data_IF_404698553435
#
_entry.id   IF_404698553435
#
_cell.length_a   1.000
_cell.length_b   1.000
_cell.length_c   1.000
_cell.angle_alpha   90.00
_cell.angle_beta   90.00
_cell.angle_gamma   90.00
#
_symmetry.space_group_name_H-M   'P 1'
#
loop_
_entity.id
_entity.type
_entity.pdbx_description
1 polymer ?
#
# COMPACT_ATOMS: atom_id res chain seq x y z
N UNK A 1 28.21 13.56 19.19
CA UNK A 1 27.20 13.41 18.13
C UNK A 1 28.83 13.08 17.15
N UNK A 2 28.02 12.07 16.35
CA UNK A 2 29.49 11.64 15.02
C UNK A 2 29.08 12.94 14.00
N UNK A 3 29.95 13.91 13.52
CA UNK A 3 29.65 14.52 12.35
C UNK A 3 29.72 13.91 11.09
N UNK A 4 28.91 13.36 10.93
CA UNK A 4 27.89 12.48 9.19
C UNK A 4 28.02 13.56 8.40
N UNK A 5 28.55 13.69 7.20
CA UNK A 5 28.41 14.64 6.12
C UNK A 5 27.24 13.84 5.32
N UNK A 6 26.75 15.04 4.94
CA UNK A 6 25.10 15.14 3.81
C UNK A 6 25.65 14.70 2.59
N UNK A 7 26.79 14.80 2.14
CA UNK A 7 27.19 14.42 0.95
C UNK A 7 27.03 12.56 0.97
N UNK A 8 27.10 11.49 2.26
CA UNK A 8 27.16 10.97 2.16
C UNK A 8 25.86 9.95 2.52
N UNK A 9 25.33 8.98 2.19
CA UNK A 9 24.20 8.60 2.32
C UNK A 9 23.94 8.69 3.91
N UNK A 10 22.18 8.91 4.04
CA UNK A 10 21.55 9.12 5.29
C UNK A 10 21.53 7.32 5.70
N UNK A 11 20.71 7.02 5.02
CA UNK A 11 20.40 4.99 4.96
C UNK A 11 21.83 4.54 4.22
N UNK A 12 22.06 3.40 4.55
CA UNK A 12 22.96 2.68 3.72
C UNK A 12 22.55 1.26 3.65
N UNK A 13 22.66 0.29 2.87
CA UNK A 13 22.09 -0.87 3.93
C UNK A 13 22.75 -1.64 2.40
N UNK A 14 23.78 -2.60 2.88
CA UNK A 14 25.08 -3.51 2.37
C UNK A 14 24.75 -5.29 2.67
N UNK A 15 24.55 -5.64 0.99
CA UNK A 15 24.92 -7.03 1.29
C UNK A 15 23.57 -7.75 2.12
N UNK A 16 22.91 -7.64 2.91
CA UNK A 16 21.88 -7.33 3.62
C UNK A 16 20.89 -8.75 3.28
N UNK A 17 21.03 -9.70 4.58
CA UNK A 17 20.11 -11.01 4.30
C UNK A 17 19.66 -10.99 5.50
N UNK A 18 18.46 -11.48 5.38
CA UNK A 18 17.69 -11.70 6.38
C UNK A 18 16.81 -13.08 6.07
N UNK A 19 16.89 -14.01 7.43
CA UNK A 19 16.47 -15.34 7.79
C UNK A 19 15.21 -15.14 8.87
N UNK A 20 14.13 -15.97 8.91
CA UNK A 20 12.94 -16.57 9.60
C UNK A 20 13.63 -17.70 10.60
N UNK A 21 13.73 -18.14 11.47
CA UNK A 21 13.81 -19.69 12.02
C UNK A 21 12.79 -20.52 12.46
N UNK A 22 11.92 -21.07 12.08
CA UNK A 22 10.87 -21.91 12.88
C UNK A 22 11.45 -22.87 13.06
N UNK A 23 10.21 -23.88 13.74
CA UNK A 23 10.71 -25.26 14.69
C UNK A 23 10.93 -26.00 13.67
N UNK A 24 10.96 -25.95 12.47
CA UNK A 24 10.55 -26.82 11.36
C UNK A 24 12.24 -26.70 10.09
N UNK A 25 12.31 -25.34 9.76
CA UNK A 25 13.33 -24.85 9.04
C UNK A 25 13.58 -23.22 9.10
N UNK A 26 14.77 -23.25 8.52
CA UNK A 26 15.27 -21.57 8.17
C UNK A 26 14.77 -21.18 7.13
N UNK A 27 13.93 -19.58 6.65
CA UNK A 27 13.61 -19.04 5.11
C UNK A 27 14.24 -17.96 4.94
N UNK A 28 14.79 -17.67 4.07
CA UNK A 28 15.87 -16.26 4.12
C UNK A 28 14.83 -15.60 3.06
N UNK A 29 14.10 -14.97 3.68
CA UNK A 29 13.37 -13.80 3.68
C UNK A 29 13.82 -13.17 2.58
N UNK A 30 14.92 -12.51 2.92
CA UNK A 30 16.02 -10.82 2.43
C UNK A 30 17.50 -11.73 1.79
N UNK A 31 17.63 -11.52 0.87
CA UNK A 31 19.39 -12.34 0.32
C UNK A 31 19.57 -10.94 -0.45
N UNK A 32 21.24 -10.84 -0.17
CA UNK A 32 22.13 -9.56 -0.83
C UNK A 32 21.55 -8.46 -1.05
N UNK A 33 20.83 -7.91 -0.38
CA UNK A 33 20.16 -6.71 -0.31
C UNK A 33 20.45 -5.42 -0.47
N UNK A 34 20.51 -4.60 -1.63
CA UNK A 34 21.56 -3.71 -0.47
C UNK A 34 20.43 -2.47 -1.33
N UNK A 35 20.58 -1.50 -0.95
CA UNK A 35 20.11 0.29 -1.14
C UNK A 35 20.73 1.59 -0.44
N UNK A 36 20.88 2.97 -0.54
CA UNK A 36 21.31 3.77 -0.54
C UNK A 36 20.19 4.47 -0.41
N UNK A 37 19.81 5.35 0.38
CA UNK A 37 18.97 6.68 0.85
C UNK A 37 19.84 7.62 0.80
N UNK A 38 19.66 8.94 -0.08
CA UNK A 38 20.55 10.27 0.27
C UNK A 38 19.84 11.28 1.19
N UNK A 39 20.70 11.87 1.93
CA UNK A 39 19.83 13.30 2.37
C UNK A 39 18.86 13.72 1.59
N UNK A 40 17.12 14.17 2.05
CA UNK A 40 16.03 14.97 1.74
C UNK A 40 15.96 13.49 0.28
N UNK A 41 16.51 12.77 0.25
CA UNK A 41 15.78 12.04 -1.03
C UNK A 41 14.67 11.00 -0.70
N UNK A 42 13.63 10.61 -1.47
CA UNK A 42 12.75 9.77 -1.80
C UNK A 42 13.44 8.45 -2.72
N UNK A 43 13.52 7.48 -1.71
CA UNK A 43 13.76 5.82 -2.67
C UNK A 43 12.21 4.95 -2.24
N UNK A 44 12.20 4.63 -3.58
CA UNK A 44 10.52 3.74 -3.53
C UNK A 44 11.62 1.82 -3.51
N UNK A 45 10.76 1.40 -2.92
CA UNK A 45 11.16 0.06 -2.97
C UNK A 45 9.65 -1.09 -3.06
N UNK A 46 9.58 -1.54 -4.13
CA UNK A 46 8.65 -1.66 -4.76
C UNK A 46 8.76 -2.90 -5.63
N UNK A 47 7.55 -3.93 -5.35
CA UNK A 47 7.48 -5.58 -5.57
C UNK A 47 6.32 -6.26 -5.38
N UNK A 48 5.95 -7.57 -6.33
CA UNK A 48 5.24 -8.19 -5.47
C UNK A 48 5.11 -8.27 -3.98
N UNK A 49 3.56 -8.71 -3.70
CA UNK A 49 3.19 -8.82 -1.87
C UNK A 49 4.13 -10.03 -1.84
N UNK A 50 4.76 -10.45 -0.53
CA UNK A 50 5.97 -11.34 0.37
C UNK A 50 7.03 -10.87 -0.30
N UNK A 51 7.41 -10.31 -1.21
CA UNK A 51 9.07 -9.88 -1.80
C UNK A 51 10.04 -10.12 -0.85
N UNK A 52 9.79 -9.23 0.45
CA UNK A 52 10.47 -9.40 1.44
C UNK A 52 10.39 -7.37 1.73
N UNK A 53 9.98 -6.57 1.10
CA UNK A 53 9.63 -4.81 1.58
C UNK A 53 9.99 -4.95 2.94
N UNK A 54 8.65 -5.02 3.15
CA UNK A 54 8.21 -5.14 4.73
C UNK A 54 9.12 -5.27 5.75
N UNK A 55 10.03 -6.76 5.40
CA UNK A 55 10.88 -7.20 5.79
C UNK A 55 12.20 -5.92 6.20
N UNK A 56 12.83 -5.69 4.98
CA UNK A 56 13.72 -4.55 5.00
C UNK A 56 13.69 -3.27 6.05
N UNK A 57 12.14 -2.77 5.59
CA UNK A 57 11.64 -1.33 6.97
C UNK A 57 11.83 -2.41 8.06
N UNK A 58 11.43 -3.09 8.49
CA UNK A 58 11.53 -4.06 9.70
C UNK A 58 13.16 -4.05 10.15
N UNK A 59 14.04 -4.86 9.19
CA UNK A 59 15.46 -4.58 9.68
C UNK A 59 16.07 -3.46 9.84
N UNK A 60 15.80 -2.45 9.02
CA UNK A 60 16.34 -1.14 9.40
C UNK A 60 15.56 -0.26 10.77
N UNK A 61 14.78 -0.68 11.35
CA UNK A 61 13.85 -0.65 12.80
C UNK A 61 14.41 -1.57 13.86
N UNK A 62 15.60 -2.48 13.26
CA UNK A 62 15.73 -3.69 13.96
C UNK A 62 14.48 -4.77 14.84
N UNK A 63 13.13 -4.36 14.38
CA UNK A 63 12.38 -4.83 15.10
C UNK A 63 11.77 -6.26 13.92
N UNK A 64 12.51 -7.19 13.90
CA UNK A 64 12.57 -8.43 13.25
C UNK A 64 11.34 -9.71 13.72
N UNK A 65 11.17 -8.95 15.10
CA UNK A 65 10.48 -10.15 15.94
C UNK A 65 11.20 -11.23 16.20
N UNK A 66 10.75 -11.91 17.03
CA UNK A 66 11.48 -13.15 18.02
C UNK A 66 12.16 -14.40 17.20
N UNK A 67 11.56 -14.53 15.88
CA UNK A 67 12.14 -15.58 14.71
C UNK A 67 13.01 -14.62 13.79
N UNK A 68 12.86 -13.84 13.73
CA UNK A 68 14.23 -13.12 12.57
C UNK A 68 15.47 -12.37 12.94
N UNK A 69 16.30 -12.66 11.64
CA UNK A 69 17.56 -12.45 12.05
C UNK A 69 18.11 -11.93 11.09
N UNK A 70 19.17 -10.81 11.21
CA UNK A 70 20.02 -10.31 10.18
C UNK A 70 21.45 -11.38 10.36
N UNK A 71 21.09 -12.25 9.01
CA UNK A 71 22.49 -13.22 8.69
C UNK A 71 23.38 -12.78 8.01
N UNK A 72 23.40 -11.77 7.87
CA UNK A 72 25.05 -10.98 6.91
C UNK A 72 24.72 -9.49 6.25
N UNK A 73 25.47 -9.24 6.09
CA UNK A 73 25.29 -7.51 5.38
C UNK A 73 25.08 -7.02 6.67
N UNK A 74 25.56 -5.90 6.53
CA UNK A 74 25.00 -4.26 7.72
C UNK A 74 23.72 -2.87 6.86
N UNK A 75 23.79 -2.77 7.84
CA UNK A 75 22.96 -1.45 8.07
C UNK A 75 23.58 -0.39 8.67
N UNK A 76 23.73 1.05 8.10
CA UNK A 76 24.32 2.21 8.45
C UNK A 76 23.71 3.75 8.47
N UNK A 77 23.10 4.07 9.76
CA UNK A 77 22.04 5.40 9.39
C UNK A 77 22.96 6.23 10.03
N UNK A 78 23.34 7.50 9.39
CA UNK A 78 24.48 8.28 9.32
C UNK A 78 25.76 7.99 9.92
N UNK A 79 26.08 7.35 9.15
CA UNK A 79 27.33 6.56 9.77
C UNK A 79 27.84 5.73 10.83
N UNK A 80 26.30 5.27 11.03
CA UNK A 80 26.09 4.63 12.63
C UNK A 80 25.75 2.93 12.19
N UNK A 81 26.19 2.11 12.48
CA UNK A 81 26.24 0.50 12.01
C UNK A 81 25.09 0.39 13.22
N UNK A 82 23.78 0.10 12.67
CA UNK A 82 22.61 -0.57 13.19
C UNK A 82 22.29 -1.58 13.61
N UNK A 83 23.18 -2.52 13.18
CA UNK A 83 23.36 -4.35 13.28
C UNK A 83 23.99 -4.05 14.51
N UNK A 84 25.01 -3.49 14.86
CA UNK A 84 25.81 -3.54 16.48
C UNK A 84 25.19 -2.54 17.39
N UNK A 85 24.32 -1.59 17.49
CA UNK A 85 23.52 -1.31 18.57
C UNK A 85 23.33 -1.70 19.18
N UNK A 86 23.12 -1.16 20.61
CA UNK A 86 22.27 -2.26 21.64
C UNK A 86 21.11 -1.81 21.62
N UNK A 87 20.03 -2.03 22.73
CA UNK A 87 18.84 -2.22 22.17
C UNK A 87 18.78 -0.46 23.03
N UNK A 88 19.17 -0.40 24.23
CA UNK A 88 18.83 1.14 24.37
C UNK A 88 19.27 2.13 23.30
N UNK A 89 20.59 1.98 22.53
CA UNK A 89 20.67 3.18 21.38
C UNK A 89 19.43 3.27 20.41
N UNK A 90 19.37 1.87 19.90
CA UNK A 90 18.05 1.76 19.09
C UNK A 90 16.83 2.53 19.43
N UNK A 91 16.85 2.04 20.61
CA UNK A 91 15.43 2.76 21.49
C UNK A 91 15.13 4.28 21.18
N UNK A 92 16.29 4.88 22.04
CA UNK A 92 16.97 6.16 21.37
C UNK A 92 16.88 7.16 20.31
N UNK A 93 16.55 6.32 19.33
CA UNK A 93 16.99 6.53 17.67
C UNK A 93 15.62 6.26 16.92
N UNK A 94 14.66 5.47 17.75
CA UNK A 94 13.51 5.13 16.99
C UNK A 94 12.65 6.40 17.59
N UNK A 95 11.39 6.93 16.82
CA UNK A 95 10.67 7.79 16.81
C UNK A 95 11.18 9.24 17.35
N UNK A 96 12.92 9.41 17.30
CA UNK A 96 13.44 10.49 17.13
C UNK A 96 14.33 10.97 15.89
N UNK A 97 15.09 10.37 15.65
CA UNK A 97 15.70 9.88 13.99
C UNK A 97 15.56 9.24 13.30
N UNK A 98 14.62 8.07 13.35
CA UNK A 98 14.06 7.42 12.54
C UNK A 98 12.69 7.02 12.65
N UNK A 99 11.54 7.23 12.35
CA UNK A 99 10.33 6.86 12.58
C UNK A 99 9.64 6.23 11.29
N UNK A 100 8.64 5.39 11.81
CA UNK A 100 7.88 4.33 10.55
C UNK A 100 6.53 4.08 11.11
N UNK A 101 6.04 4.35 9.36
CA UNK A 101 4.34 3.86 9.31
C UNK A 101 4.40 3.00 9.00
N UNK A 102 3.16 1.75 9.75
CA UNK A 102 3.07 0.70 9.52
C UNK A 102 1.99 0.83 8.52
N UNK A 103 1.63 -0.39 7.96
CA UNK A 103 0.60 -0.87 6.82
C UNK A 103 -1.15 -0.48 7.61
N UNK A 104 -1.06 -0.71 8.82
CA UNK A 104 -2.67 -0.57 9.83
C UNK A 104 -2.27 0.50 10.62
N UNK A 105 -2.49 1.35 10.64
CA UNK A 105 -3.16 3.07 11.12
C UNK A 105 -3.84 2.39 12.39
N UNK A 106 -4.29 1.54 12.12
CA UNK A 106 -5.31 1.58 13.30
C UNK A 106 -4.19 1.00 14.95
N UNK A 107 -3.51 -0.17 14.22
CA UNK A 107 -2.96 -0.65 15.19
C UNK A 107 -1.86 0.14 15.39
N UNK A 108 -1.28 1.30 14.97
CA UNK A 108 -0.49 2.37 15.65
C UNK A 108 -0.75 3.13 16.84
N UNK A 109 -2.76 2.93 17.00
CA UNK A 109 -2.94 4.15 18.32
C UNK A 109 -3.64 3.43 18.87
N UNK A 110 -2.86 3.64 20.15
CA UNK A 110 -3.70 3.06 21.66
C UNK A 110 -5.78 3.40 21.34
N UNK A 111 -6.38 2.38 21.32
CA UNK A 111 -7.54 3.47 21.68
C UNK A 111 -8.66 4.01 22.47
N UNK A 112 -7.77 3.19 23.56
CA UNK A 112 -8.13 3.67 24.95
C UNK A 112 -7.82 4.87 25.19
N UNK A 113 -6.56 5.64 24.50
CA UNK A 113 -5.76 7.04 24.57
C UNK A 113 -6.46 8.22 24.27
N UNK A 114 -6.55 9.55 24.45
CA UNK A 114 -6.98 10.50 23.68
C UNK A 114 -5.86 10.59 22.91
N UNK A 115 -6.25 11.23 21.75
CA UNK A 115 -5.13 11.40 21.04
C UNK A 115 -3.98 12.22 20.77
N UNK A 116 -4.51 13.44 21.57
CA UNK A 116 -3.64 14.58 22.16
C UNK A 116 -2.43 13.91 23.10
N UNK A 117 -3.03 13.14 23.79
CA UNK A 117 -1.98 11.78 24.95
C UNK A 117 -1.16 11.81 24.14
N UNK A 118 -1.84 10.92 22.98
CA UNK A 118 -0.26 9.86 22.38
C UNK A 118 0.69 10.96 21.34
N UNK A 119 -0.16 12.10 21.08
CA UNK A 119 0.96 12.73 19.72
C UNK A 119 2.12 13.69 21.39
N UNK A 120 1.42 14.31 22.15
CA UNK A 120 2.60 14.47 23.43
C UNK A 120 3.62 13.82 23.84
N UNK A 121 3.12 12.22 24.03
CA UNK A 121 4.06 11.53 24.85
C UNK A 121 5.48 11.38 23.99
N UNK A 122 5.27 11.60 22.46
CA UNK A 122 6.85 11.39 21.73
C UNK A 122 7.73 12.73 22.23
N UNK A 123 7.55 13.54 21.94
CA UNK A 123 8.50 14.90 22.15
C UNK A 123 8.69 14.87 24.25
N UNK A 124 7.47 14.25 24.75
CA UNK A 124 7.97 14.29 26.23
C UNK A 124 9.27 13.22 26.45
N UNK A 125 8.97 12.05 25.79
CA UNK A 125 9.52 10.76 26.20
C UNK A 125 11.12 11.61 25.17
N UNK A 126 11.23 11.79 24.59
CA UNK A 126 12.34 11.94 23.29
C UNK A 126 12.80 13.19 23.76
N UNK A 127 12.49 14.02 23.71
CA UNK A 127 13.44 15.48 24.05
C UNK A 127 13.09 16.15 25.32
N UNK A 128 12.55 15.64 26.61
CA UNK A 128 11.78 15.75 27.83
C UNK A 128 10.73 16.99 27.99
N UNK A 129 10.23 17.45 26.81
CA UNK A 129 9.75 18.43 26.34
C UNK A 129 8.50 18.19 27.78
N UNK A 130 7.97 19.83 28.86
CA UNK A 130 7.37 19.66 29.00
C UNK A 130 5.58 19.52 28.18
N UNK A 131 5.00 18.86 29.73
CA UNK A 131 3.66 18.15 28.66
C UNK A 131 2.79 19.75 28.51
N UNK A 132 2.97 20.77 28.32
CA UNK A 132 1.82 22.17 28.06
C UNK A 132 2.39 22.50 26.70
N UNK A 133 3.73 22.60 26.50
CA UNK A 133 4.85 22.50 25.07
C UNK A 133 4.37 21.68 23.97
N UNK A 134 4.13 20.28 24.57
CA UNK A 134 4.03 19.46 23.93
C UNK A 134 2.39 19.37 23.32
N UNK A 135 1.76 19.49 24.29
CA UNK A 135 0.19 20.19 23.76
C UNK A 135 0.22 20.79 22.29
N UNK A 136 0.65 21.78 23.14
CA UNK A 136 0.88 23.32 21.96
C UNK A 136 1.38 22.74 20.74
N UNK A 137 2.49 21.38 20.30
CA UNK A 137 3.50 21.47 19.83
C UNK A 137 1.97 20.54 18.73
N UNK A 138 1.50 19.37 19.61
CA UNK A 138 0.29 18.66 18.75
C UNK A 138 -0.64 19.00 18.21
N UNK A 139 -0.87 20.36 18.73
CA UNK A 139 -2.38 21.01 18.38
C UNK A 139 -1.69 22.01 16.96
N UNK A 140 -0.69 22.35 16.76
CA UNK A 140 0.35 22.54 15.65
C UNK A 140 0.72 21.45 14.70
N UNK A 141 1.09 20.25 14.72
CA UNK A 141 1.37 19.09 13.83
C UNK A 141 -0.07 18.87 13.18
N UNK A 142 -1.46 18.61 14.18
CA UNK A 142 -2.20 18.49 14.00
C UNK A 142 -3.06 19.44 12.89
N UNK A 143 -2.89 20.18 13.08
CA UNK A 143 -2.99 21.25 11.71
C UNK A 143 -2.37 21.68 10.60
N UNK A 144 -0.90 20.98 10.43
CA UNK A 144 0.11 20.84 9.54
C UNK A 144 -0.35 19.25 8.51
N UNK A 145 -1.48 18.47 8.98
CA UNK A 145 -1.80 17.50 8.65
C UNK A 145 -2.97 17.61 7.97
N UNK A 146 -3.17 18.88 7.86
CA UNK A 146 -4.69 19.58 7.63
C UNK A 146 -6.03 18.92 8.24
N UNK A 147 -5.72 18.41 9.46
CA UNK A 147 -7.44 18.02 10.09
C UNK A 147 -8.08 19.38 10.66
N UNK A 148 -9.20 19.83 10.28
CA UNK A 148 -10.33 20.64 10.93
C UNK A 148 -10.30 20.37 12.18
N UNK A 149 -10.28 21.95 13.41
CA UNK A 149 -10.64 21.35 14.33
C UNK A 149 -9.61 20.79 15.08
N UNK A 150 -8.29 21.56 15.10
CA UNK A 150 -7.56 20.63 15.86
C UNK A 150 -7.90 20.43 17.43
N UNK A 151 -8.32 21.01 18.02
CA UNK A 151 -8.99 20.81 19.30
C UNK A 151 -9.81 19.57 19.95
N UNK A 152 -10.84 19.35 18.77
CA UNK A 152 -11.44 18.08 18.90
C UNK A 152 -10.74 17.21 18.48
N UNK A 153 -10.37 17.51 17.56
CA UNK A 153 -9.03 15.94 17.31
C UNK A 153 -8.12 15.72 18.94
N UNK A 154 -7.96 16.55 19.59
CA UNK A 154 -6.73 15.91 20.34
C UNK A 154 -7.59 15.71 21.59
N UNK A 155 -8.67 16.03 21.67
CA UNK A 155 -9.61 15.53 22.43
C UNK A 155 -10.49 14.45 21.90
N UNK A 156 -10.46 13.53 21.01
CA UNK A 156 -11.02 12.74 20.84
C UNK A 156 -10.47 11.56 20.75
N UNK A 157 -10.95 10.25 20.80
CA UNK A 157 -10.25 8.94 20.52
C UNK A 157 -10.14 8.59 19.28
N UNK A 158 -9.66 7.56 18.83
CA UNK A 158 -8.92 6.72 17.58
C UNK A 158 -10.75 6.25 16.83
N UNK A 159 -11.23 5.36 17.50
CA UNK A 159 -12.36 5.25 16.98
C UNK A 159 -13.63 5.92 16.69
N UNK A 160 -13.13 7.66 17.08
CA UNK A 160 -14.28 8.09 16.84
C UNK A 160 -13.76 9.03 15.39
N UNK A 161 -12.53 8.69 14.76
CA UNK A 161 -12.08 9.46 13.78
C UNK A 161 -12.33 8.49 12.52
N UNK A 162 -12.64 9.26 11.75
CA UNK A 162 -12.33 8.09 10.14
C UNK A 162 -11.16 7.82 9.84
N UNK A 163 -11.05 6.40 9.00
CA UNK A 163 -9.86 5.57 8.42
C UNK A 163 -8.50 7.28 8.23
N UNK A 164 -9.02 7.80 7.12
CA UNK A 164 -8.16 8.81 6.77
C UNK A 164 -7.75 10.39 7.66
N UNK A 165 -8.66 10.51 8.41
CA UNK A 165 -8.20 10.99 9.88
C UNK A 165 -7.36 9.73 10.96
N UNK A 166 -7.42 9.12 10.98
CA UNK A 166 -6.34 8.59 11.96
C UNK A 166 -5.31 8.32 10.68
N UNK A 167 -4.99 7.93 9.69
CA UNK A 167 -3.99 8.02 9.01
C UNK A 167 -3.06 9.27 8.99
N UNK A 168 -4.20 10.44 8.94
CA UNK A 168 -3.18 11.45 9.04
C UNK A 168 -2.57 11.87 10.74
N UNK A 169 -3.10 11.18 11.29
CA UNK A 169 -2.67 11.44 13.18
C UNK A 169 -1.36 10.50 13.42
N UNK A 170 -1.35 9.25 12.71
CA UNK A 170 -0.06 8.33 12.78
C UNK A 170 1.00 8.85 11.67
N UNK A 171 0.56 9.99 10.73
CA UNK A 171 1.56 10.81 10.09
C UNK A 171 2.21 12.02 10.67
N UNK A 172 1.08 12.85 11.92
CA UNK A 172 1.05 13.72 12.39
C UNK A 172 2.02 12.89 13.85
N UNK A 173 2.49 11.73 14.31
CA UNK A 173 2.55 11.13 15.26
C UNK A 173 4.08 10.85 14.88
N UNK A 174 4.65 10.49 13.61
CA UNK A 174 5.89 10.06 12.95
C UNK A 174 6.87 11.05 13.16
N UNK A 175 6.14 12.15 12.58
CA UNK A 175 6.50 13.48 12.45
C UNK A 175 6.80 14.58 13.50
N UNK A 176 6.39 14.21 14.70
CA UNK A 176 6.49 14.55 16.01
C UNK A 176 7.92 15.40 16.43
N UNK A 177 8.79 14.51 16.19
CA UNK A 177 10.12 14.60 16.50
C UNK A 177 11.00 15.24 15.10
N UNK A 178 10.07 15.06 13.78
CA UNK A 178 11.14 15.67 12.74
C UNK A 178 12.25 14.97 12.24
N UNK A 179 11.90 13.23 12.21
CA UNK A 179 12.87 12.63 12.04
C UNK A 179 13.74 12.71 10.60
N UNK A 180 15.17 12.35 10.76
CA UNK A 180 15.49 12.67 9.65
C UNK A 180 15.51 11.46 8.34
N UNK A 181 14.91 10.46 9.01
CA UNK A 181 14.36 9.44 7.97
C UNK A 181 12.94 8.88 8.47
N UNK A 182 12.41 9.02 7.26
CA UNK A 182 10.46 8.56 7.56
C UNK A 182 11.14 7.29 6.90
N UNK A 183 10.23 6.08 7.14
CA UNK A 183 9.75 5.04 6.72
C UNK A 183 8.42 4.76 6.38
N UNK A 184 7.82 4.42 4.79
CA UNK A 184 6.53 4.32 5.23
C UNK A 184 6.18 3.02 4.43
N UNK A 185 5.67 1.96 5.13
CA UNK A 185 5.28 0.86 4.46
C UNK A 185 3.80 0.67 4.67
N UNK A 186 3.59 0.67 2.97
CA UNK A 186 2.46 0.60 2.08
C UNK A 186 1.53 1.89 2.91
N UNK A 187 1.38 2.79 3.46
CA UNK A 187 1.28 4.05 3.93
C UNK A 187 -0.76 4.17 3.66
N UNK A 188 -0.90 3.58 1.99
CA UNK A 188 -1.95 4.25 1.59
C UNK A 188 -3.20 3.23 0.95
N UNK A 189 -2.33 1.92 2.11
CA UNK A 189 -3.19 0.59 1.84
C UNK A 189 -4.43 0.74 2.66
N UNK A 190 -5.64 0.32 1.92
CA UNK A 190 -7.04 0.32 2.72
C UNK A 190 -7.73 1.61 2.34
N UNK A 191 -7.43 2.42 1.81
CA UNK A 191 -7.69 3.83 1.62
C UNK A 191 -8.32 3.75 0.09
N UNK A 192 -9.33 5.26 -0.36
CA UNK A 192 -9.65 5.34 -1.58
C UNK A 192 -8.55 6.25 -2.29
N UNK A 193 -8.90 6.29 -3.37
CA UNK A 193 -7.94 6.80 -3.81
C UNK A 193 -7.49 8.45 -3.92
N UNK A 194 -8.75 8.79 -3.92
CA UNK A 194 -9.02 10.19 -3.57
C UNK A 194 -8.22 10.54 -2.13
N UNK A 195 -8.30 9.85 -1.09
CA UNK A 195 -7.59 9.94 0.34
C UNK A 195 -6.25 9.43 0.29
N UNK A 196 -6.28 8.44 -0.79
CA UNK A 196 -4.35 8.08 -0.86
C UNK A 196 -3.80 9.06 -1.50
N UNK A 197 -4.10 9.88 -2.90
CA UNK A 197 -3.75 11.31 -3.56
C UNK A 197 -3.28 11.87 -1.97
N UNK A 198 -4.50 12.44 -1.66
CA UNK A 198 -4.25 13.73 -0.58
C UNK A 198 -3.15 13.41 0.49
N UNK A 199 -2.95 11.83 1.30
CA UNK A 199 -2.09 11.80 2.19
C UNK A 199 -0.70 11.59 1.57
N UNK A 200 -0.70 11.42 0.31
CA UNK A 200 0.82 11.08 -0.36
C UNK A 200 1.53 12.55 -1.10
N UNK A 201 0.50 13.43 -1.32
CA UNK A 201 0.65 14.81 -1.31
C UNK A 201 1.14 15.47 0.32
N UNK A 202 0.56 15.26 1.50
CA UNK A 202 0.43 15.53 2.66
C UNK A 202 2.12 14.74 3.02
N UNK A 203 2.43 13.66 3.17
CA UNK A 203 3.22 13.36 3.75
C UNK A 203 5.10 13.67 2.65
N UNK A 204 4.83 14.04 1.25
CA UNK A 204 5.62 14.64 0.81
C UNK A 204 6.35 16.10 0.72
N UNK A 205 4.95 17.18 0.95
CA UNK A 205 5.38 18.22 1.75
C UNK A 205 5.25 18.55 2.59
N UNK A 206 5.01 17.37 3.21
CA UNK A 206 5.92 17.56 5.16
C UNK A 206 7.08 17.16 4.77
N UNK A 207 7.72 16.25 4.24
CA UNK A 207 9.42 15.81 4.43
C UNK A 207 9.88 16.50 3.60
N UNK A 208 9.76 17.91 2.61
CA UNK A 208 10.30 18.87 1.93
C UNK A 208 10.19 19.96 3.17
N UNK A 209 9.45 19.85 3.79
CA UNK A 209 9.63 20.97 4.94
C UNK A 209 10.45 20.88 5.94
N UNK A 210 10.35 19.47 6.60
CA UNK A 210 11.13 18.95 7.64
C UNK A 210 12.81 19.12 6.91
N UNK A 211 12.85 18.79 6.07
CA UNK A 211 13.69 17.76 5.08
C UNK A 211 14.27 16.23 5.35
N UNK A 212 12.91 15.84 5.73
CA UNK A 212 13.31 14.31 5.61
C UNK A 212 13.32 13.72 5.01
N UNK A 213 14.19 12.71 4.98
CA UNK A 213 14.17 11.54 3.49
C UNK A 213 13.55 10.55 3.87
N UNK A 214 13.06 9.97 2.97
CA UNK A 214 11.84 8.64 2.86
C UNK A 214 12.81 7.03 1.97
N UNK A 215 11.78 6.42 2.86
CA UNK A 215 11.98 5.27 2.48
C UNK A 215 10.48 4.86 2.23
N UNK A 216 10.19 4.97 0.74
CA UNK A 216 8.89 4.69 0.80
C UNK A 216 8.03 3.32 -0.31
N UNK A 217 7.72 2.53 0.89
CA UNK A 217 7.24 0.92 0.05
C UNK A 217 5.90 1.35 -0.33
N UNK A 218 5.94 0.53 -1.59
CA UNK A 218 4.42 0.25 -1.88
C UNK A 218 4.44 -0.29 -3.13
N UNK A 219 3.16 -0.93 -3.46
CA UNK A 219 3.04 -1.95 -4.25
C UNK A 219 2.08 -1.53 -5.77
N UNK A 220 1.82 0.34 -5.14
CA UNK A 220 1.50 0.65 -6.58
C UNK A 220 2.43 1.90 -7.07
N UNK A 221 2.84 1.40 -8.04
CA UNK A 221 3.74 2.11 -9.23
C UNK A 221 3.68 3.70 -9.02
N UNK A 222 2.49 3.69 -9.67
CA UNK A 222 2.18 5.15 -9.64
C UNK A 222 2.31 5.94 -8.89
N UNK A 223 2.28 5.76 -7.39
CA UNK A 223 2.51 6.71 -6.89
C UNK A 223 4.15 6.80 -6.79
N UNK A 224 4.76 5.44 -7.04
CA UNK A 224 6.55 5.59 -6.44
C UNK A 224 6.69 6.44 -7.72
N UNK A 225 6.41 6.52 -8.76
CA UNK A 225 6.59 7.66 -9.97
C UNK A 225 6.57 8.97 -9.78
N UNK A 226 5.41 9.06 -9.09
CA UNK A 226 4.81 10.29 -8.44
C UNK A 226 5.95 11.35 -7.38
N UNK A 227 6.39 10.44 -5.88
CA UNK A 227 7.14 10.83 -5.22
C UNK A 227 8.38 10.53 -5.19
N UNK A 228 8.66 9.24 -5.95
CA UNK A 228 10.16 9.23 -5.26
C UNK A 228 11.22 9.55 -6.53
N UNK A 229 12.24 9.91 -5.73
CA UNK A 229 13.76 10.16 -6.55
C UNK A 229 14.31 8.57 -7.83
N UNK A 230 14.26 8.22 -6.43
CA UNK A 230 15.01 6.72 -7.19
C UNK A 230 14.28 5.79 -6.69
N UNK A 231 14.34 4.20 -7.19
CA UNK A 231 13.27 3.42 -6.81
C UNK A 231 14.58 1.92 -7.07
N UNK A 232 14.29 0.86 -5.86
CA UNK A 232 14.45 -0.63 -6.03
C UNK A 232 13.40 -1.26 -6.23
N UNK A 233 13.20 -2.31 -7.55
CA UNK A 233 12.53 -3.64 -7.51
C UNK A 233 13.03 -4.39 -6.98
N UNK A 234 12.10 -5.06 -6.09
CA UNK A 234 12.10 -6.39 -5.30
C UNK A 234 11.75 -7.77 -6.03
N UNK A 235 12.26 -8.93 -6.14
CA UNK A 235 11.49 -9.70 -6.42
C UNK A 235 12.20 -11.22 -5.55
N UNK A 236 11.30 -11.71 -4.83
CA UNK A 236 11.75 -12.88 -4.00
C UNK A 236 12.68 -12.80 -2.73
N UNK A 237 12.83 -11.66 -2.48
CA UNK A 237 14.05 -11.34 -1.52
C UNK A 237 15.22 -10.86 -2.30
N UNK A 238 15.46 -10.40 -3.30
CA UNK A 238 16.64 -9.81 -3.86
C UNK A 238 15.58 -8.19 -4.76
N UNK A 239 16.82 -7.39 -4.42
CA UNK A 239 16.99 -6.78 -5.79
C UNK A 239 17.25 -6.87 -7.14
N UNK A 240 16.40 -6.49 -7.74
CA UNK A 240 16.49 -7.37 -9.40
C UNK A 240 16.61 -5.81 -10.30
N UNK A 241 16.09 -4.66 -10.00
CA UNK A 241 16.68 -3.42 -10.81
C UNK A 241 16.83 -2.24 -9.48
N UNK A 242 17.68 -1.20 -10.37
CA UNK A 242 17.58 -0.16 -9.00
C UNK A 242 18.06 0.93 -9.88
N UNK A 243 17.77 2.27 -9.74
CA UNK A 243 18.05 3.47 -10.26
C UNK A 243 17.30 4.71 -10.32
N UNK A 244 17.33 5.93 -10.99
CA UNK A 244 16.38 6.81 -10.62
C UNK A 244 14.88 6.30 -11.58
N UNK A 245 13.87 7.00 -11.03
CA UNK A 245 12.42 6.34 -11.35
C UNK A 245 12.41 6.65 -13.07
N UNK A 246 12.81 8.02 -13.24
CA UNK A 246 12.77 8.15 -14.95
C UNK A 246 13.65 7.22 -15.57
N UNK A 247 14.84 7.04 -14.98
CA UNK A 247 15.48 5.99 -15.76
C UNK A 247 15.23 4.64 -15.93
N UNK A 248 14.72 4.12 -14.85
CA UNK A 248 14.06 2.50 -14.73
C UNK A 248 12.88 2.88 -15.75
N UNK A 249 11.52 3.45 -15.54
CA UNK A 249 10.50 3.39 -16.23
C UNK A 249 10.89 3.52 -17.66
N UNK A 250 11.74 4.58 -17.96
CA UNK A 250 12.04 4.75 -19.46
C UNK A 250 12.32 3.83 -20.40
N UNK A 251 13.50 2.93 -19.77
CA UNK A 251 14.05 1.59 -19.78
C UNK A 251 14.64 0.44 -19.09
N UNK A 252 13.31 0.20 -18.35
CA UNK A 252 13.49 -0.95 -17.56
C UNK A 252 14.49 -2.29 -18.23
N UNK A 253 15.26 -3.27 -18.07
CA UNK A 253 16.30 -3.93 -17.75
C UNK A 253 16.03 -5.20 -16.96
N UNK A 254 15.23 -5.31 -16.50
CA UNK A 254 14.57 -7.08 -16.26
C UNK A 254 13.49 -6.97 -16.44
N UNK A 255 13.01 -8.00 -16.51
CA UNK A 255 12.07 -8.72 -17.25
C UNK A 255 10.58 -8.72 -16.34
N UNK A 256 10.79 -9.00 -14.91
CA UNK A 256 9.95 -8.37 -14.18
C UNK A 256 9.27 -7.42 -13.89
N UNK A 257 10.08 -6.15 -13.96
CA UNK A 257 10.26 -5.02 -13.83
C UNK A 257 8.90 -4.66 -15.05
N UNK A 258 9.29 -4.92 -16.03
CA UNK A 258 8.81 -4.96 -17.30
C UNK A 258 6.98 -5.11 -17.06
N UNK A 259 7.08 -6.67 -16.80
CA UNK A 259 5.69 -7.23 -16.47
C UNK A 259 5.13 -6.44 -15.08
N UNK A 260 6.02 -6.88 -14.37
CA UNK A 260 4.73 -5.62 -13.14
C UNK A 260 4.63 -4.38 -13.80
N UNK A 261 4.73 -3.35 -14.37
CA UNK A 261 4.55 -2.32 -15.21
C UNK A 261 3.29 -2.55 -15.80
N UNK A 262 3.72 -4.12 -17.26
CA UNK A 262 2.67 -3.95 -17.93
C UNK A 262 1.42 -4.84 -16.95
N UNK A 263 1.11 -5.27 -15.77
CA UNK A 263 -0.20 -5.56 -14.70
C UNK A 263 -0.47 -4.24 -14.44
N UNK A 264 -0.05 -3.12 -14.01
CA UNK A 264 -0.90 -2.31 -13.84
C UNK A 264 -1.93 -1.16 -15.04
N UNK A 265 -3.22 -1.14 -14.70
CA UNK A 265 -3.94 -0.34 -15.39
C UNK A 265 -3.35 1.09 -15.32
N UNK A 266 -3.40 2.19 -16.52
CA UNK A 266 -2.87 3.08 -16.92
C UNK A 266 -4.66 4.00 -16.95
N UNK A 267 -4.38 4.89 -16.74
CA UNK A 267 -5.75 5.98 -16.87
C UNK A 267 -5.81 6.27 -18.59
N UNK A 268 -6.84 5.84 -18.88
CA UNK A 268 -6.75 6.59 -20.43
C UNK A 268 -6.82 5.25 -21.35
N UNK A 269 -5.59 4.26 -20.58
CA UNK A 269 -5.29 2.80 -21.70
C UNK A 269 -6.56 1.99 -22.31
N UNK A 270 -7.06 1.93 -23.31
CA UNK A 270 -7.88 0.97 -23.87
C UNK A 270 -7.12 -0.04 -23.79
N UNK A 271 -8.44 -1.20 -22.85
CA UNK A 271 -8.36 -2.36 -22.56
C UNK A 271 -8.19 -3.29 -23.80
N UNK A 272 -8.62 -2.99 -24.90
CA UNK A 272 -8.00 -3.48 -26.63
C UNK A 272 -6.54 -3.00 -26.76
N UNK A 273 -6.44 -2.37 -26.76
CA UNK A 273 -4.95 -1.86 -26.88
C UNK A 273 -3.85 -1.97 -26.19
N UNK A 274 -4.23 -1.85 -25.10
CA UNK A 274 -3.03 -2.02 -23.61
C UNK A 274 -4.24 -3.23 -22.83
N UNK A 275 -3.90 -5.18 -23.15
CA UNK A 275 -4.54 -5.54 -22.18
C UNK A 275 -3.48 -6.01 -21.12
N UNK A 276 -4.50 -5.64 -19.71
CA UNK A 276 -3.52 -6.17 -18.18
C UNK A 276 -3.01 -7.64 -18.85
N UNK A 277 -1.49 -7.43 -18.49
CA UNK A 277 -0.91 -8.86 -18.61
C UNK A 277 -0.64 -8.94 -16.95
N UNK A 278 -1.33 -10.53 -16.50
CA UNK A 278 -0.93 -11.27 -15.17
C UNK A 278 0.46 -11.81 -15.45
N UNK A 279 1.34 -11.07 -14.17
CA UNK A 279 2.52 -12.49 -14.77
C UNK A 279 2.31 -13.64 -14.11
N UNK A 280 2.92 -14.50 -15.17
CA UNK A 280 2.30 -16.14 -14.73
C UNK A 280 3.27 -16.27 -14.59
N UNK A 281 2.38 -17.63 -14.04
CA UNK A 281 2.84 -18.82 -12.88
C UNK A 281 2.62 -18.06 -11.41
N UNK A 282 3.29 -19.37 -10.21
CA UNK A 282 2.93 -19.15 -8.65
C UNK A 282 4.44 -17.99 -8.44
N UNK A 283 4.88 -17.10 -7.64
CA UNK A 283 5.69 -16.70 -7.06
C UNK A 283 6.62 -17.71 -6.05
N UNK A 284 7.57 -18.05 -6.34
CA UNK A 284 8.47 -18.58 -5.73
C UNK A 284 8.51 -18.88 -4.26
N UNK A 285 8.28 -19.52 -3.49
CA UNK A 285 8.22 -19.62 -1.87
C UNK A 285 9.86 -19.68 -1.30
N UNK A 286 10.45 -19.48 -0.17
CA UNK A 286 11.53 -18.80 -0.02
C UNK A 286 12.40 -20.06 -0.35
N UNK A 287 11.92 -21.46 0.25
CA UNK A 287 12.80 -22.70 0.04
C UNK A 287 12.20 -23.30 -1.76
N UNK A 288 11.98 -22.86 -2.45
CA UNK A 288 11.52 -23.18 -3.69
C UNK A 288 12.33 -22.23 -4.59
N UNK A 289 13.08 -21.59 -4.33
CA UNK A 289 13.66 -20.75 -5.38
C UNK A 289 14.74 -21.40 -6.37
N UNK A 290 14.70 -21.28 -7.53
CA UNK A 290 15.71 -21.80 -8.19
C UNK A 290 16.86 -21.24 -8.18
N UNK A 291 18.05 -22.13 -8.66
CA UNK A 291 19.60 -21.76 -8.89
C UNK A 291 19.05 -20.46 -10.25
N UNK A 292 20.38 -19.49 -9.34
CA UNK A 292 20.20 -18.08 -10.59
C UNK A 292 19.12 -17.36 -10.54
N UNK A 293 18.81 -16.80 -11.61
CA UNK A 293 17.44 -15.77 -11.70
C UNK A 293 15.89 -16.48 -10.88
N UNK A 294 15.53 -15.70 -9.38
CA UNK A 294 14.67 -16.20 -8.86
C UNK A 294 13.24 -16.05 -9.71
N UNK A 295 13.15 -14.89 -10.99
CA UNK A 295 12.21 -15.19 -11.98
C UNK A 295 12.27 -15.65 -13.15
N UNK A 296 13.38 -17.01 -13.16
CA UNK A 296 13.49 -17.30 -14.07
C UNK A 296 12.37 -18.18 -14.50
N UNK A 297 11.70 -19.14 -13.94
CA UNK A 297 10.27 -19.87 -14.10
C UNK A 297 9.35 -18.85 -14.39
N UNK A 298 9.15 -17.78 -14.11
CA UNK A 298 8.05 -16.84 -14.59
C UNK A 298 8.46 -15.75 -16.30
N UNK A 299 9.91 -15.97 -16.41
CA UNK A 299 10.24 -14.90 -17.28
C UNK A 299 10.23 -15.61 -18.93
N UNK A 300 9.56 -15.06 -19.62
CA UNK A 300 9.30 -14.77 -20.90
C UNK A 300 10.97 -15.53 -21.71
N UNK A 301 12.13 -14.60 -21.75
CA UNK A 301 12.68 -14.57 -22.06
C UNK A 301 14.38 -15.48 -20.93
N UNK A 302 13.35 -16.27 -20.55
CA UNK A 302 14.38 -17.26 -19.71
C UNK A 302 15.06 -18.41 -20.53
N UNK A 303 16.52 -18.23 -20.11
CA UNK A 303 17.26 -19.27 -21.17
C UNK A 303 17.92 -20.78 -20.18
N UNK A 304 17.84 -21.69 -20.73
CA UNK A 304 18.26 -22.95 -19.85
C UNK A 304 19.86 -22.99 -19.74
N UNK A 305 20.38 -23.24 -18.63
CA UNK A 305 21.56 -23.10 -18.96
C UNK A 305 22.95 -21.76 -18.71
N UNK A 306 22.15 -21.00 -18.47
CA UNK A 306 22.36 -19.78 -18.82
C UNK A 306 21.95 -18.47 -17.59
N UNK A 307 20.50 -18.77 -17.77
CA UNK A 307 19.93 -17.96 -16.30
C UNK A 307 19.83 -18.63 -15.25
N UNK A 308 19.87 -19.96 -15.11
CA UNK A 308 20.50 -21.01 -13.93
C UNK A 308 21.46 -21.57 -13.85
N UNK A 309 22.17 -21.06 -14.59
CA UNK A 309 23.67 -21.75 -14.42
C UNK A 309 24.84 -21.62 -12.85
N UNK A 310 24.63 -20.15 -13.18
CA UNK A 310 25.45 -19.38 -11.03
C UNK A 310 24.09 -18.50 -10.39
N UNK A 311 24.24 -17.91 -9.52
CA UNK A 311 24.05 -16.65 -9.25
C UNK A 311 24.43 -15.51 -9.78
N UNK A 312 22.95 -14.56 -9.83
CA UNK A 312 23.51 -13.25 -11.04
C UNK A 312 23.41 -11.76 -9.93
N UNK A 313 24.18 -11.68 -10.13
CA UNK A 313 24.71 -9.90 -9.37
C UNK A 313 24.39 -9.21 -10.10
N UNK A 314 23.81 -7.78 -9.56
CA UNK A 314 23.28 -6.63 -10.33
C UNK A 314 24.77 -6.15 -11.03
N UNK A 315 24.46 -5.59 -11.92
CA UNK A 315 25.44 -5.18 -12.90
C UNK A 315 24.80 -3.67 -13.53
N UNK A 316 25.33 -2.80 -14.10
CA UNK A 316 25.33 -1.55 -14.28
C UNK A 316 24.63 -1.39 -15.93
N UNK A 317 24.13 -1.22 -16.25
CA UNK A 317 22.67 -1.11 -17.24
C UNK A 317 23.77 0.45 -18.29
N UNK A 318 24.10 1.29 -17.33
CA UNK A 318 24.40 2.72 -18.30
C UNK A 318 26.31 2.93 -17.77
N UNK A 319 26.67 3.63 -18.13
CA UNK A 319 27.92 3.68 -18.59
C UNK A 319 28.07 4.82 -16.96
N UNK A 320 26.79 5.27 -16.84
CA UNK A 320 27.38 6.37 -15.72
C UNK A 320 27.10 5.88 -14.11
N UNK A 321 26.67 4.59 -14.49
CA UNK A 321 26.19 3.62 -13.44
C UNK A 321 25.00 4.35 -12.12
N UNK A 322 24.36 4.59 -12.81
CA UNK A 322 22.66 5.49 -12.29
C UNK A 322 21.16 4.25 -12.54
N UNK A 323 21.85 3.28 -13.11
CA UNK A 323 20.54 2.00 -13.28
C UNK A 323 21.18 0.97 -13.23
N UNK A 324 20.90 -0.10 -12.13
CA UNK A 324 21.51 -1.50 -12.31
C UNK A 324 20.55 -2.62 -12.80
N UNK A 325 21.09 -3.65 -13.41
CA UNK A 325 19.82 -4.74 -13.32
C UNK A 325 20.43 -5.58 -12.83
N UNK A 326 20.01 -7.13 -12.08
CA UNK A 326 20.00 -8.36 -11.99
C UNK A 326 19.84 -8.77 -12.96
N UNK A 327 19.94 -9.08 -14.32
CA UNK A 327 19.21 -9.64 -15.44
C UNK A 327 20.88 -10.15 -16.32
N UNK A 328 21.49 -11.22 -16.78
CA UNK A 328 22.45 -11.32 -17.26
C UNK A 328 22.02 -10.92 -19.00
N UNK A 329 21.03 -11.28 -19.42
CA UNK A 329 20.64 -10.50 -20.60
C UNK A 329 20.01 -9.07 -21.01
N UNK A 330 19.81 -8.48 -20.63
CA UNK A 330 19.13 -7.00 -20.42
C UNK A 330 19.99 -6.26 -21.91
N UNK A 331 20.99 -6.55 -22.19
CA UNK A 331 22.15 -6.22 -23.17
C UNK A 331 20.95 -6.30 -24.45
N UNK A 332 21.11 -8.35 -24.48
CA UNK A 332 20.47 -8.86 -25.99
C UNK A 332 18.33 -9.10 -25.73
N UNK A 333 18.30 -8.05 -25.12
CA UNK A 333 16.50 -8.72 -25.32
C UNK A 333 16.11 -7.23 -26.08
N UNK A 334 15.23 -7.46 -26.76
CA UNK A 334 14.78 -6.48 -27.42
C UNK A 334 13.62 -6.29 -26.81
N UNK A 335 13.43 -5.35 -25.76
CA UNK A 335 12.75 -4.54 -24.98
C UNK A 335 11.43 -3.58 -25.72
N UNK A 336 11.28 -3.55 -26.84
CA UNK A 336 10.61 -2.74 -27.93
C UNK A 336 9.80 -3.79 -28.67
N UNK A 337 9.87 -5.11 -28.39
CA UNK A 337 9.52 -6.07 -29.25
C UNK A 337 7.82 -5.85 -29.10
N UNK A 338 6.82 -6.20 -30.19
CA UNK A 338 5.56 -6.48 -29.62
C UNK A 338 5.38 -7.51 -29.21
N UNK A 339 4.98 -7.78 -27.94
CA UNK A 339 4.16 -8.67 -26.88
C UNK A 339 3.12 -9.69 -27.93
N UNK A 340 3.57 -10.71 -28.35
CA UNK A 340 2.20 -11.59 -28.52
C UNK A 340 0.79 -11.24 -27.71
N UNK A 341 -0.05 -10.56 -28.22
CA UNK A 341 -1.17 -10.56 -27.41
C UNK A 341 -1.79 -12.07 -27.23
N UNK A 342 -2.07 -12.40 -26.34
CA UNK A 342 -2.98 -13.43 -25.82
C UNK A 342 -4.24 -13.17 -26.47
N UNK A 343 -4.80 -14.34 -27.22
CA UNK A 343 -5.68 -14.60 -28.21
C UNK A 343 -7.14 -13.87 -27.46
N UNK A 344 -7.51 -12.63 -28.14
CA UNK A 344 -8.87 -12.15 -27.51
C UNK A 344 -9.84 -13.02 -27.12
N UNK A 345 -10.42 -13.20 -25.91
CA UNK A 345 -11.81 -14.23 -25.76
C UNK A 345 -12.25 -13.44 -26.20
N UNK A 346 -12.91 -13.94 -27.36
CA UNK A 346 -14.44 -13.13 -28.00
C UNK A 346 -15.32 -12.66 -27.09
N UNK A 347 -15.57 -11.62 -27.13
CA UNK A 347 -17.07 -11.20 -25.88
C UNK A 347 -18.22 -11.75 -26.56
N UNK A 348 -19.00 -12.34 -25.80
CA UNK A 348 -20.15 -12.92 -26.52
C UNK A 348 -20.96 -11.78 -26.61
N UNK A 349 -21.73 -11.56 -27.37
CA UNK A 349 -23.09 -10.81 -27.79
C UNK A 349 -23.58 -9.82 -26.39
N UNK A 350 -23.63 -8.73 -26.31
CA UNK A 350 -24.55 -8.28 -24.69
C UNK A 350 -25.95 -8.84 -25.38
N UNK A 351 -26.34 -9.28 -24.10
CA UNK A 351 -27.77 -10.56 -24.36
C UNK A 351 -28.77 -9.57 -23.44
N UNK A 352 -29.77 -9.96 -22.88
CA UNK A 352 -31.31 -8.97 -22.76
C UNK A 352 -30.77 -8.58 -21.15
N UNK A 353 -31.78 -7.67 -20.94
CA UNK A 353 -31.41 -6.86 -19.52
C UNK A 353 -32.00 -8.19 -18.58
N UNK A 354 -30.68 -8.06 -17.59
CA UNK A 354 -30.78 -9.29 -16.54
C UNK A 354 -31.39 -8.53 -15.13
N UNK A 355 -30.78 -7.62 -14.92
CA UNK A 355 -30.57 -6.64 -13.53
C UNK A 355 -31.75 -4.80 -14.26
N UNK A 356 -32.54 -4.67 -13.53
CA UNK A 356 -32.78 -3.21 -13.97
C UNK A 356 -33.50 -2.86 -12.94
N UNK A 357 -32.87 -1.66 -12.52
CA UNK A 357 -32.45 -0.39 -11.10
C UNK A 357 -33.64 1.02 -11.68
N UNK A 358 -34.74 1.12 -11.06
CA UNK A 358 -35.48 2.48 -11.20
C UNK A 358 -35.55 3.05 -9.89
N UNK A 359 -34.64 4.46 -9.99
CA UNK A 359 -35.02 5.69 -8.85
C UNK A 359 -35.20 4.96 -7.19
N UNK A 360 -33.88 3.97 -6.92
CA UNK A 360 -33.59 2.82 -5.85
C UNK A 360 -32.72 3.61 -5.15
N UNK A 361 -33.87 4.31 -3.46
CA UNK A 361 -33.51 4.73 -2.75
C UNK A 361 -33.20 3.92 -1.40
N UNK A 362 -31.84 4.20 -0.48
CA UNK A 362 -31.97 3.28 0.83
C UNK A 362 -31.42 4.58 1.84
N UNK A 363 -32.58 4.09 2.24
CA UNK A 363 -32.41 5.49 4.22
C UNK A 363 -31.81 4.30 5.27
N UNK A 364 -31.16 5.29 6.03
CA UNK A 364 -31.23 4.16 7.26
C UNK A 364 -31.51 5.70 8.21
N UNK A 365 -32.65 5.36 9.49
CA UNK A 365 -32.97 5.95 10.50
C UNK A 365 -31.93 5.63 11.42
N UNK A 366 -31.40 7.24 12.25
CA UNK A 366 -30.63 7.02 13.71
C UNK A 366 -31.20 7.34 14.27
N UNK A 367 -31.16 6.94 15.69
CA UNK A 367 -31.98 7.62 16.91
C UNK A 367 -30.89 8.37 17.33
N UNK A 368 -31.27 9.96 17.43
CA UNK A 368 -29.90 10.55 18.51
C UNK A 368 -29.94 10.19 19.80
N UNK A 369 -28.58 10.18 19.70
CA UNK A 369 -27.62 9.44 21.06
C UNK A 369 -27.66 10.28 22.50
N UNK A 370 -28.93 11.13 22.41
CA UNK A 370 -28.75 11.92 23.87
C UNK A 370 -30.59 11.81 24.69
N UNK A 371 -30.25 11.12 25.36
CA UNK A 371 -31.68 10.92 26.54
C UNK A 371 -32.51 11.87 27.15
N UNK A 372 -31.95 12.83 26.55
CA UNK A 372 -32.22 14.61 27.23
C UNK A 372 -33.02 15.44 25.83
N UNK A 373 -32.32 15.59 24.62
CA UNK A 373 -33.29 15.52 23.53
C UNK A 373 -34.58 15.30 22.72
N UNK A 374 -35.42 15.96 22.97
CA UNK A 374 -37.08 15.24 22.16
C UNK A 374 -36.72 15.32 20.74
N UNK A 375 -36.33 13.76 19.95
CA UNK A 375 -36.54 13.21 19.06
C UNK A 375 -36.24 13.58 17.44
N UNK A 376 -35.38 13.91 17.05
CA UNK A 376 -35.08 14.56 16.37
C UNK A 376 -34.23 13.22 15.39
N UNK A 377 -34.67 12.41 14.63
CA UNK A 377 -34.09 11.09 13.73
C UNK A 377 -33.36 12.05 12.77
N UNK A 378 -31.94 11.30 12.75
CA UNK A 378 -31.31 11.74 11.56
C UNK A 378 -31.39 10.68 10.35
N UNK A 379 -31.96 10.69 9.48
CA UNK A 379 -32.19 10.08 8.40
C UNK A 379 -30.54 10.10 8.19
N UNK A 380 -29.74 8.93 7.33
CA UNK A 380 -28.57 9.19 6.32
C UNK A 380 -28.82 8.64 5.38
N UNK A 381 -29.11 8.97 4.07
CA UNK A 381 -29.30 8.72 2.76
C UNK A 381 -27.86 8.32 2.11
N UNK A 382 -27.98 6.47 2.14
CA UNK A 382 -26.95 5.90 1.88
C UNK A 382 -26.94 5.51 0.68
N UNK A 383 -28.16 5.27 -0.03
CA UNK A 383 -28.05 5.70 -1.78
C UNK A 383 -29.40 6.76 -1.69
N UNK A 384 -29.61 7.46 -3.12
CA UNK A 384 -29.99 8.61 -3.72
C UNK A 384 -30.18 8.60 -5.33
N UNK A 385 -31.39 7.80 -5.49
CA UNK A 385 -32.26 7.42 -6.67
C UNK A 385 -31.06 6.59 -8.00
N UNK A 386 -30.51 5.64 -7.62
CA UNK A 386 -29.72 4.59 -8.45
C UNK A 386 -30.45 3.94 -9.52
N UNK A 387 -30.60 4.44 -10.61
CA UNK A 387 -31.15 3.93 -11.81
C UNK A 387 -30.16 3.18 -12.81
N UNK A 388 -29.98 2.13 -13.46
CA UNK A 388 -29.22 1.30 -14.12
C UNK A 388 -29.51 -0.24 -14.81
N UNK A 389 -29.41 -0.48 -16.06
CA UNK A 389 -29.38 -1.89 -16.41
C UNK A 389 -28.22 -2.37 -16.58
N UNK A 390 -28.20 -3.49 -16.15
CA UNK A 390 -27.06 -4.75 -16.54
C UNK A 390 -27.71 -5.64 -17.32
N UNK A 391 -26.70 -6.52 -18.16
CA UNK A 391 -27.52 -7.34 -19.75
C UNK A 391 -26.51 -8.57 -19.34
N UNK A 392 -27.39 -9.82 -19.68
CA UNK A 392 -26.24 -10.77 -19.80
C UNK A 392 -25.06 -10.56 -20.89
N UNK A 393 -23.91 -11.17 -20.20
CA UNK A 393 -22.63 -11.30 -20.69
C UNK A 393 -21.89 -10.13 -19.87
N UNK A 394 -22.54 -9.20 -19.87
CA UNK A 394 -22.48 -7.53 -19.57
C UNK A 394 -21.46 -7.84 -18.14
N UNK A 395 -20.13 -6.76 -17.89
CA UNK A 395 -19.11 -6.08 -16.69
C UNK A 395 -20.26 -5.16 -16.48
N UNK A 396 -20.62 -4.59 -15.84
CA UNK A 396 -21.04 -3.59 -15.57
C UNK A 396 -20.33 -2.63 -14.09
N UNK A 397 -19.61 -1.89 -14.06
CA UNK A 397 -18.67 -1.62 -12.92
C UNK A 397 -19.38 -0.45 -12.04
N UNK A 398 -19.27 -0.64 -10.44
CA UNK A 398 -19.61 0.42 -9.81
C UNK A 398 -18.75 1.53 -9.03
N UNK A 399 -18.43 2.29 -9.47
CA UNK A 399 -17.32 3.02 -8.87
C UNK A 399 -17.58 4.11 -7.59
N UNK A 400 -16.98 4.55 -6.80
CA UNK A 400 -17.01 5.78 -6.12
C UNK A 400 -16.49 5.74 -4.58
N UNK A 401 -15.77 7.00 -3.82
CA UNK A 401 -15.35 6.96 -2.69
C UNK A 401 -15.60 6.35 -1.81
N UNK A 402 -15.23 5.64 -0.93
CA UNK A 402 -15.49 4.70 0.44
C UNK A 402 -16.46 5.80 1.30
N UNK A 403 -17.43 4.95 1.68
CA UNK A 403 -19.23 5.35 2.83
C UNK A 403 -19.86 5.35 1.77
N UNK A 404 -19.38 5.94 0.07
CA UNK A 404 -20.58 6.32 -0.81
C UNK A 404 -21.79 5.51 -1.06
N UNK A 405 -21.74 4.28 -0.56
CA UNK A 405 -23.06 3.48 -0.80
C UNK A 405 -22.91 2.39 -1.47
N UNK A 406 -21.69 1.74 -1.76
CA UNK A 406 -21.22 0.89 -3.10
C UNK A 406 -22.33 -0.41 -2.20
N UNK A 407 -21.65 -0.62 -0.86
CA UNK A 407 -21.84 -1.79 -0.38
C UNK A 407 -23.20 -2.30 0.28
N UNK A 408 -23.93 -1.01 0.50
CA UNK A 408 -25.21 -0.78 0.97
C UNK A 408 -26.33 -1.12 -0.35
N UNK A 409 -26.07 -0.61 -1.77
CA UNK A 409 -26.41 -1.04 -2.99
C UNK A 409 -25.88 -2.64 -2.76
N UNK A 410 -24.89 -3.34 -2.79
CA UNK A 410 -25.13 -4.65 -2.96
C UNK A 410 -26.12 -5.44 -2.27
N UNK A 411 -25.58 -4.99 -0.93
CA UNK A 411 -26.72 -5.56 0.13
C UNK A 411 -28.31 -5.39 0.03
N UNK A 412 -28.58 -4.27 -0.75
CA UNK A 412 -30.10 -4.07 -1.20
C UNK A 412 -29.85 -5.14 -2.28
N UNK A 413 -29.40 -5.09 -3.28
CA UNK A 413 -29.19 -6.30 -4.52
C UNK A 413 -29.35 -7.65 -3.41
N UNK A 414 -28.60 -7.96 -2.88
CA UNK A 414 -28.71 -9.56 -2.40
C UNK A 414 -29.86 -9.57 -1.63
N UNK A 415 -30.85 -8.68 -1.33
CA UNK A 415 -32.17 -8.96 -0.27
C UNK A 415 -31.72 -8.81 0.82
N UNK A 416 -30.34 -8.73 1.46
CA UNK A 416 -30.02 -8.42 2.47
C UNK A 416 -30.22 -7.67 3.52
N UNK A 417 -30.99 -6.50 2.58
CA UNK A 417 -31.56 -5.24 3.13
C UNK A 417 -32.19 -5.12 2.33
N UNK A 418 -33.66 -4.02 2.43
CA UNK A 418 -34.94 -3.76 1.63
C UNK A 418 -34.59 -2.70 1.05
N UNK A 419 -34.85 -1.82 0.09
CA UNK A 419 -35.05 -0.46 -0.04
C UNK A 419 -36.08 0.06 -0.15
N UNK A 420 -35.82 1.59 0.63
CA UNK A 420 -36.59 2.43 0.88
C UNK A 420 -37.50 2.55 -0.10
N UNK A 421 -37.34 2.63 -0.98
CA UNK A 421 -38.01 3.15 -2.23
C UNK A 421 -37.31 2.82 -3.79
N UNK A 422 -37.98 2.50 -5.01
CA UNK A 422 -37.92 2.57 -6.44
C UNK A 422 -38.16 1.30 -6.47
N UNK A 423 -37.67 0.48 -7.36
CA UNK A 423 -37.90 -0.92 -8.47
C UNK A 423 -36.82 -1.58 -8.31
N UNK A 424 -36.49 -2.67 -8.17
CA UNK A 424 -35.69 -3.46 -8.51
C UNK A 424 -36.25 -4.50 -9.27
N UNK A 425 -35.99 -4.92 -10.61
CA UNK A 425 -36.66 -6.17 -11.02
C UNK A 425 -34.89 -6.90 -11.79
N UNK A 426 -34.97 -8.15 -11.48
CA UNK A 426 -34.09 -9.46 -11.07
C UNK A 426 -34.61 -10.37 -12.69
N UNK A 427 -34.17 -9.99 -13.16
CA UNK A 427 -35.26 -10.88 -14.71
C UNK A 427 -36.45 -10.37 -14.56
N UNK A 428 -37.46 -11.15 -14.57
CA UNK A 428 -38.50 -10.95 -14.60
C UNK A 428 -39.40 -10.65 -13.40
N UNK A 429 -38.59 -10.83 -12.29
CA UNK A 429 -38.84 -10.71 -10.92
C UNK A 429 -38.82 -9.17 -10.25
N UNK A 430 -39.91 -8.39 -9.46
CA UNK A 430 -39.34 -7.49 -8.74
C UNK A 430 -38.82 -7.94 -7.32
N UNK A 431 -37.91 -7.76 -6.99
CA UNK A 431 -37.07 -8.28 -6.04
C UNK A 431 -36.95 -6.89 -4.82
N UNK A 432 -37.36 -5.81 -4.86
CA UNK A 432 -37.08 -4.49 -4.68
C UNK A 432 -37.58 -4.71 -2.83
N UNK A 433 -38.40 -4.83 -1.94
CA UNK A 433 -38.67 -5.22 -0.89
C UNK A 433 -39.27 -6.68 -0.31
N UNK A 434 -38.47 -7.54 -1.25
CA UNK A 434 -38.57 -8.96 -1.02
C UNK A 434 -36.93 -9.30 -0.15
N UNK A 435 -36.97 -9.16 1.22
CA UNK A 435 -35.68 -9.98 1.81
C UNK A 435 -35.15 -11.32 1.26
N UNK A 436 -34.09 -11.61 1.20
CA UNK A 436 -33.52 -12.89 0.84
C UNK A 436 -34.62 -14.10 1.24
N UNK A 437 -34.70 -14.23 2.36
CA UNK A 437 -35.68 -15.13 2.86
C UNK A 437 -37.22 -15.92 2.51
N UNK A 438 -37.15 -14.92 1.86
CA UNK A 438 -38.44 -14.50 1.31
C UNK A 438 -38.54 -14.79 -0.55
N UNK A 439 -37.60 -14.67 -1.53
CA UNK A 439 -37.23 -14.59 -2.50
C UNK A 439 -37.38 -16.30 -3.07
N UNK A 440 -37.59 -16.32 -4.11
CA UNK A 440 -37.71 -17.53 -4.96
C UNK A 440 -36.34 -18.31 -4.85
N UNK A 441 -36.42 -19.37 -5.38
CA UNK A 441 -34.84 -20.33 -5.32
C UNK A 441 -34.40 -19.56 -6.58
N UNK A 442 -34.65 -19.22 -7.41
CA UNK A 442 -34.84 -19.24 -8.97
C UNK A 442 -33.91 -17.63 -8.69
N UNK A 443 -34.26 -16.73 -8.06
CA UNK A 443 -34.00 -15.26 -7.57
C UNK A 443 -32.55 -15.57 -6.51
N UNK A 444 -32.53 -16.30 -5.73
CA UNK A 444 -31.55 -16.69 -5.39
C UNK A 444 -30.27 -17.14 -5.37
N UNK A 445 -30.49 -17.84 -6.73
CA UNK A 445 -29.57 -19.42 -7.01
C UNK A 445 -28.85 -18.30 -8.02
N UNK A 446 -29.38 -16.91 -8.90
CA UNK A 446 -29.19 -16.33 -9.70
C UNK A 446 -27.94 -15.04 -9.36
N UNK A 447 -28.08 -14.88 -8.14
CA UNK A 447 -27.21 -13.83 -7.38
C UNK A 447 -26.34 -14.64 -6.54
N UNK A 448 -24.62 -13.96 -6.88
CA UNK A 448 -23.67 -14.70 -5.57
C UNK A 448 -23.05 -13.38 -5.31
N UNK A 449 -22.36 -12.99 -4.59
CA UNK A 449 -21.26 -11.93 -3.86
C UNK A 449 -20.30 -12.65 -3.30
N UNK A 450 -19.43 -12.09 -3.48
CA UNK A 450 -17.90 -11.94 -2.71
C UNK A 450 -17.58 -10.81 -2.07
N UNK A 451 -17.35 -11.06 -0.63
CA UNK A 451 -17.81 -10.19 0.37
C UNK A 451 -15.92 -9.52 0.80
N UNK A 452 -15.95 -8.58 0.86
CA UNK A 452 -14.35 -7.27 0.67
C UNK A 452 -14.04 -8.24 1.73
N UNK A 453 -14.09 -8.90 2.81
CA UNK A 453 -13.62 -9.85 4.10
C UNK A 453 -13.93 -11.18 3.92
N UNK A 454 -13.24 -11.92 2.99
CA UNK A 454 -14.05 -13.62 3.48
C UNK A 454 -13.83 -14.04 3.96
N UNK A 455 -13.32 -13.93 5.26
CA UNK A 455 -13.83 -14.39 6.93
C UNK A 455 -14.40 -13.64 7.62
#
# INVERSE_FOLDING_TARGET
MTNWDPSQPILEIKNLSISFFTRLREIPAVMDFSCTVMAGEAMGLVGESGCGKSTVALAVMRDLGVNGRIVDGSITFKGRDLTAMSQEELRKLRGSEIAMIYQEPMASLNPAMKIGAQLAEVPMIHENMPKAEAMALARQVVADVRLPDPDRILNSYPHQLSGGQQQRIVIAMALMSKPALLILDEPTTALDVTVEAGIVDLVTDLADKYGTSMLFISHNLGLVMEVCDRITVMYSGEAVETGNVKDVFDKMRHPYTQALFRSIPLPGADKNQRPLRAIPGNFPLPHERPKGCNFGPRCDYFQDGRCNAAEIRMASVDDAKRHDSRCLRFAEIDWDAPLELMAKTQKGEIGDVVLSMENVRKYYEVAASSLFSGGDTKVVKANETLSFDAHEGETLAIVGESGCGKSTFAKVLMGLETATSGKIMLFDENVQSTPIQQRNTDAVSSLQMVFQNPF
#
